data_IF_643497360548
#
_entry.id   IF_643497360548
#
_cell.length_a   1.000
_cell.length_b   1.000
_cell.length_c   1.000
_cell.angle_alpha   90.00
_cell.angle_beta   90.00
_cell.angle_gamma   90.00
#
_symmetry.space_group_name_H-M   'P 1'
#
loop_
_entity.id
_entity.type
_entity.pdbx_description
1 polymer ?
#
# COMPACT_ATOMS: atom_id res chain seq x y z
N UNK A 1 -31.94 9.15 8.51
CA UNK A 1 -30.78 8.41 9.28
C UNK A 1 -30.41 9.48 9.59
N UNK A 2 -29.95 9.94 11.20
CA UNK A 2 -29.87 10.85 11.95
C UNK A 2 -28.36 10.49 12.34
N UNK A 3 -26.99 11.00 12.01
CA UNK A 3 -26.26 11.10 12.31
C UNK A 3 -25.93 11.59 13.54
N UNK A 4 -25.73 10.82 14.35
CA UNK A 4 -25.37 11.75 16.16
C UNK A 4 -23.74 11.41 15.58
N UNK A 5 -23.95 12.86 16.63
CA UNK A 5 -22.45 13.43 16.32
C UNK A 5 -21.44 12.90 17.62
N UNK A 6 -20.89 11.83 16.85
CA UNK A 6 -19.92 10.93 17.60
C UNK A 6 -18.58 11.32 17.02
N UNK A 7 -17.71 11.43 17.50
CA UNK A 7 -16.59 12.02 16.79
C UNK A 7 -16.01 11.17 15.96
N UNK A 8 -15.79 11.02 14.57
CA UNK A 8 -15.09 10.21 13.59
C UNK A 8 -13.56 9.93 14.08
N UNK A 9 -12.79 11.14 14.45
CA UNK A 9 -11.64 11.03 15.28
C UNK A 9 -11.54 11.23 16.29
N UNK A 10 -11.07 9.75 16.97
CA UNK A 10 -11.03 10.02 18.80
C UNK A 10 -10.11 9.86 19.01
N UNK A 11 -9.26 9.93 19.71
CA UNK A 11 -7.68 9.86 19.89
C UNK A 11 -7.31 8.48 19.88
N UNK A 12 -8.19 7.86 20.25
CA UNK A 12 -7.58 6.32 20.10
C UNK A 12 -7.68 5.61 18.90
N UNK A 13 -8.36 5.98 17.98
CA UNK A 13 -8.48 6.15 16.27
C UNK A 13 -7.02 6.94 15.50
N UNK A 14 -7.45 7.83 16.00
CA UNK A 14 -5.76 8.45 15.56
C UNK A 14 -4.79 7.93 15.75
N UNK A 15 -4.55 7.35 16.83
CA UNK A 15 -3.33 6.69 17.11
C UNK A 15 -2.90 5.55 16.50
N UNK A 16 -4.01 4.70 16.60
CA UNK A 16 -4.36 3.44 15.90
C UNK A 16 -4.32 3.78 14.36
N UNK A 17 -4.50 4.35 13.53
CA UNK A 17 -4.60 5.29 12.16
C UNK A 17 -3.02 5.13 12.05
N UNK A 18 -2.54 5.90 12.77
CA UNK A 18 -0.88 6.31 12.58
C UNK A 18 -0.60 5.12 12.86
N UNK A 19 -0.73 4.66 13.46
CA UNK A 19 0.59 3.26 14.22
C UNK A 19 0.45 2.22 12.81
N UNK A 20 -1.06 2.02 11.97
CA UNK A 20 -1.14 1.57 10.78
C UNK A 20 -0.53 2.37 10.15
N UNK A 21 -0.17 3.47 9.54
CA UNK A 21 0.37 4.35 8.55
C UNK A 21 1.62 3.99 9.01
N UNK A 22 2.64 4.24 9.61
CA UNK A 22 3.52 3.45 10.30
C UNK A 22 3.85 2.16 9.57
N UNK A 23 3.28 1.49 10.52
CA UNK A 23 3.46 -0.23 9.99
C UNK A 23 3.37 -0.40 8.62
N UNK A 24 2.33 -0.21 7.92
CA UNK A 24 2.24 -0.51 6.46
C UNK A 24 3.54 0.24 5.23
N UNK A 25 4.07 1.50 5.86
CA UNK A 25 4.86 1.80 5.30
C UNK A 25 6.36 1.03 5.33
N UNK A 26 6.60 0.41 6.64
CA UNK A 26 8.27 -0.02 7.02
C UNK A 26 7.53 -1.45 6.48
N UNK A 27 6.78 -2.01 7.03
CA UNK A 27 6.15 -3.38 6.08
C UNK A 27 6.46 -3.49 4.40
N UNK A 28 6.14 -2.54 3.84
CA UNK A 28 6.76 -2.67 3.02
C UNK A 28 8.03 -2.19 2.03
N UNK A 29 8.47 -1.38 2.68
CA UNK A 29 9.97 -1.37 2.23
C UNK A 29 10.34 -2.20 3.27
N UNK A 30 10.45 -2.93 3.80
CA UNK A 30 11.29 -4.05 4.14
C UNK A 30 11.21 -4.78 3.25
N UNK A 31 10.10 -5.73 2.94
CA UNK A 31 9.18 -6.47 2.21
C UNK A 31 10.19 -6.08 0.62
N UNK A 32 10.21 -4.94 0.28
CA UNK A 32 10.70 -5.24 -1.01
C UNK A 32 12.63 -5.06 -0.72
N UNK A 33 12.70 -4.59 -0.20
CA UNK A 33 14.44 -4.23 0.34
C UNK A 33 15.02 -5.27 0.05
N UNK A 34 14.71 -6.29 1.39
CA UNK A 34 15.38 -7.36 2.40
C UNK A 34 14.43 -8.85 1.73
N UNK A 35 13.34 -8.79 1.56
CA UNK A 35 12.56 -10.14 0.84
C UNK A 35 12.24 -10.07 -0.51
N UNK A 36 12.47 -9.18 -1.37
CA UNK A 36 12.70 -9.13 -3.20
C UNK A 36 10.85 -8.68 -3.23
N UNK A 37 10.12 -8.56 -2.20
CA UNK A 37 8.77 -8.57 -2.89
C UNK A 37 8.61 -7.49 -3.39
N UNK A 38 8.48 -7.07 -4.84
CA UNK A 38 8.38 -6.25 -5.45
C UNK A 38 6.73 -5.42 -6.02
N UNK A 39 6.01 -6.34 -5.70
CA UNK A 39 4.23 -6.43 -5.89
C UNK A 39 3.59 -6.11 -4.74
N UNK A 40 4.21 -5.83 -3.35
CA UNK A 40 2.86 -5.62 -2.07
C UNK A 40 2.48 -4.21 -2.70
N UNK A 41 2.46 -2.94 -3.41
CA UNK A 41 1.90 -1.69 -4.06
C UNK A 41 1.31 -2.03 -5.12
N UNK A 42 1.18 -3.18 -5.80
CA UNK A 42 0.17 -3.50 -6.94
C UNK A 42 -1.25 -3.69 -6.64
N UNK A 43 -1.95 -3.04 -7.07
CA UNK A 43 -3.42 -2.47 -6.84
C UNK A 43 -4.33 -1.70 -6.66
N UNK A 44 -5.18 -1.15 -7.33
CA UNK A 44 -5.75 -0.05 -6.31
C UNK A 44 -6.24 -0.25 -4.49
N UNK A 45 -5.98 -1.16 -4.02
CA UNK A 45 -6.12 -1.44 -3.05
C UNK A 45 -5.33 -2.34 -2.95
N UNK A 46 -4.11 -1.86 -2.01
CA UNK A 46 -3.21 -2.40 -1.75
C UNK A 46 -2.99 -3.22 -0.73
N UNK A 47 -2.34 -4.97 -1.10
CA UNK A 47 -2.14 -6.13 0.41
C UNK A 47 -1.30 -5.11 1.05
N UNK A 48 -0.26 -4.33 0.60
CA UNK A 48 0.71 -3.84 2.01
C UNK A 48 -0.32 -3.51 3.08
N UNK A 49 -1.25 -2.42 2.71
CA UNK A 49 -2.34 -1.86 3.63
C UNK A 49 -3.26 -3.06 3.96
N UNK A 50 -4.05 -3.86 3.57
CA UNK A 50 -5.11 -4.85 3.61
C UNK A 50 -4.13 -6.08 4.62
N UNK A 51 -3.60 -6.44 4.33
CA UNK A 51 -2.84 -7.41 5.06
C UNK A 51 -2.62 -6.76 6.82
N UNK A 52 -1.61 -5.49 7.00
CA UNK A 52 -1.76 -4.92 8.23
C UNK A 52 -3.06 -4.45 8.59
N UNK A 53 -3.78 -3.78 7.78
CA UNK A 53 -4.96 -3.58 8.36
C UNK A 53 -6.06 -5.08 9.41
N UNK A 54 -6.10 -6.10 7.77
CA UNK A 54 -6.70 -7.14 8.44
C UNK A 54 -6.02 -8.11 10.02
N UNK A 55 -5.12 -8.32 10.12
CA UNK A 55 -4.48 -8.56 10.55
C UNK A 55 -4.12 -7.84 12.20
N UNK A 56 -3.68 -6.64 11.85
CA UNK A 56 -3.40 -6.05 13.05
C UNK A 56 -4.77 -4.74 13.66
N UNK A 57 -5.12 -4.52 12.94
CA UNK A 57 -6.53 -3.93 13.41
C UNK A 57 -7.95 -4.78 13.09
N UNK A 58 -8.58 -5.01 12.50
CA UNK A 58 -9.81 -5.91 12.57
C UNK A 58 -9.60 -7.32 13.30
N UNK A 59 -8.87 -7.65 13.06
CA UNK A 59 -8.24 -9.27 13.79
C UNK A 59 -8.56 -8.88 15.71
N UNK A 60 -7.56 -8.40 15.62
CA UNK A 60 -7.89 -7.69 17.07
C UNK A 60 -9.03 -6.64 17.48
N UNK A 61 -9.33 -5.93 16.63
CA UNK A 61 -11.35 -5.32 17.35
C UNK A 61 -12.04 -6.43 17.15
N UNK A 62 -12.10 -7.74 16.30
CA UNK A 62 -12.77 -8.27 16.77
C UNK A 62 -12.83 -9.19 18.05
N UNK A 63 -11.55 -9.57 18.28
CA UNK A 63 -11.62 -10.44 19.04
C UNK A 63 -11.68 -9.45 20.82
N UNK A 64 -11.37 -8.55 20.47
CA UNK A 64 -11.26 -7.23 21.82
C UNK A 64 -13.28 -7.23 22.12
N UNK A 65 -14.05 -7.12 20.87
CA UNK A 65 -15.54 -7.12 20.99
C UNK A 65 -16.06 -8.40 21.46
N UNK A 66 -15.55 -9.60 21.38
CA UNK A 66 -15.48 -10.80 21.69
C UNK A 66 -15.63 -10.82 23.42
N UNK A 67 -14.43 -10.24 24.04
CA UNK A 67 -14.54 -10.03 25.49
C UNK A 67 -15.38 -8.86 26.03
N UNK A 68 -15.41 -7.67 25.11
CA UNK A 68 -16.60 -6.54 25.30
C UNK A 68 -16.72 -5.69 24.68
N UNK A 69 -17.75 -5.60 24.15
CA UNK A 69 -18.29 -5.10 22.70
C UNK A 69 -17.94 -3.49 23.22
N UNK A 70 -17.88 -2.97 24.21
CA UNK A 70 -17.14 -1.50 24.35
C UNK A 70 -15.58 -1.01 24.05
N UNK A 71 -15.09 -2.60 24.14
CA UNK A 71 -13.68 -2.68 23.88
C UNK A 71 -13.52 -2.18 22.32
N UNK A 72 -14.22 -2.72 21.76
CA UNK A 72 -13.81 -2.59 20.21
C UNK A 72 -14.04 -1.05 19.38
N UNK A 73 -13.53 -0.61 18.58
CA UNK A 73 -13.48 0.22 17.57
C UNK A 73 -14.99 0.60 16.94
N UNK A 74 -15.56 1.75 17.01
CA UNK A 74 -16.76 2.01 16.25
C UNK A 74 -16.61 2.14 14.79
N UNK A 75 -17.71 1.53 14.09
CA UNK A 75 -17.79 1.86 12.60
C UNK A 75 -17.04 2.72 11.88
N UNK A 76 -17.20 4.49 12.26
CA UNK A 76 -16.59 5.41 12.00
C UNK A 76 -15.38 5.48 12.32
N UNK A 77 -14.91 4.99 13.72
CA UNK A 77 -13.39 4.48 13.58
C UNK A 77 -12.50 3.76 12.99
N UNK A 78 -13.48 2.58 12.85
CA UNK A 78 -13.10 1.35 11.95
C UNK A 78 -12.47 1.86 10.18
N UNK A 79 -13.62 3.05 9.80
CA UNK A 79 -13.24 3.18 8.45
C UNK A 79 -12.50 4.34 8.74
N UNK A 80 -12.58 5.38 9.94
CA UNK A 80 -11.15 6.30 9.85
C UNK A 80 -10.12 5.79 10.02
N UNK A 81 -9.14 4.48 10.35
CA UNK A 81 -8.55 4.01 10.74
C UNK A 81 -8.03 3.70 9.21
N UNK A 82 -9.05 2.74 8.31
CA UNK A 82 -8.44 2.50 7.11
C UNK A 82 -8.30 3.23 6.36
N UNK A 83 -8.84 4.14 6.24
CA UNK A 83 -8.60 5.91 5.34
C UNK A 83 -7.69 6.27 5.64
N UNK A 84 -7.18 6.44 7.07
CA UNK A 84 -5.78 7.08 7.56
C UNK A 84 -4.65 5.94 6.94
N UNK A 85 -4.66 4.97 7.16
CA UNK A 85 -3.83 3.98 6.76
C UNK A 85 -3.74 4.37 5.20
N UNK A 86 -4.56 3.92 4.69
CA UNK A 86 -5.01 3.70 3.11
C UNK A 86 -4.02 5.22 2.25
N UNK A 87 -4.89 6.52 3.05
CA UNK A 87 -4.25 7.77 2.17
C UNK A 87 -2.40 7.85 2.67
N UNK A 88 -2.36 7.20 4.03
CA UNK A 88 -0.79 7.16 4.17
C UNK A 88 -0.02 5.99 3.57
N UNK A 89 -0.27 5.23 2.79
CA UNK A 89 0.23 4.28 1.88
C UNK A 89 0.15 4.26 0.38
N UNK A 90 -1.07 4.78 0.33
CA UNK A 90 -1.20 5.03 -1.35
C UNK A 90 -0.06 5.93 -1.59
N UNK A 91 0.26 7.02 -1.32
CA UNK A 91 0.96 8.14 -1.60
C UNK A 91 2.34 8.22 -1.37
N UNK A 92 2.88 7.35 -0.84
CA UNK A 92 4.56 7.31 -0.82
C UNK A 92 4.84 5.66 -1.41
N UNK A 93 3.49 4.88 -1.89
CA UNK A 93 3.85 3.67 -2.15
C UNK A 93 4.53 3.88 -3.64
N UNK A 94 5.19 2.34 -3.90
CA UNK A 94 6.50 1.93 -4.62
C UNK A 94 6.96 2.84 -5.86
N UNK A 95 5.80 3.30 -6.74
CA UNK A 95 5.63 4.25 -7.21
C UNK A 95 6.76 5.43 -7.35
N UNK A 96 6.25 6.39 -6.22
CA UNK A 96 6.59 7.53 -6.01
C UNK A 96 7.83 7.71 -4.92
N UNK A 97 8.37 7.43 -4.41
CA UNK A 97 9.35 7.50 -3.39
C UNK A 97 10.74 6.17 -3.73
N UNK A 98 10.61 5.23 -5.21
CA UNK A 98 11.40 4.77 -5.79
C UNK A 98 12.07 5.68 -6.59
N UNK A 99 10.54 6.31 -7.21
CA UNK A 99 11.38 6.96 -8.25
C UNK A 99 11.55 8.82 -7.57
N UNK A 100 10.95 9.19 -6.99
CA UNK A 100 11.67 10.40 -6.28
C UNK A 100 13.32 10.22 -5.81
N UNK A 101 13.51 9.18 -4.87
CA UNK A 101 15.10 8.83 -4.41
C UNK A 101 15.75 8.74 -5.49
N UNK A 102 15.50 7.52 -6.79
CA UNK A 102 16.32 8.02 -7.84
C UNK A 102 16.41 9.27 -7.94
N UNK A 103 15.32 10.03 -8.80
CA UNK A 103 15.64 11.44 -9.33
C UNK A 103 17.04 12.36 -8.33
N UNK A 104 16.72 12.07 -7.32
CA UNK A 104 17.75 12.71 -6.28
C UNK A 104 18.87 12.33 -6.08
N UNK A 105 19.28 11.03 -6.44
CA UNK A 105 20.73 10.63 -6.24
C UNK A 105 21.18 10.06 -7.65
N UNK A 106 20.91 9.77 -8.44
CA UNK A 106 21.09 9.17 -9.83
C UNK A 106 21.86 10.03 -10.28
N UNK A 107 21.92 11.27 -10.87
CA UNK A 107 22.17 12.44 -11.74
C UNK A 107 23.42 12.68 -11.12
N UNK A 108 24.43 12.52 -10.01
CA UNK A 108 25.25 12.33 -9.65
C UNK A 108 25.95 11.44 -9.29
N UNK A 109 25.64 10.20 -8.75
CA UNK A 109 26.21 8.91 -8.68
C UNK A 109 26.42 8.49 -10.45
N UNK A 110 25.77 8.63 -11.20
CA UNK A 110 26.33 8.00 -13.02
C UNK A 110 26.71 9.16 -13.48
N UNK A 111 27.44 10.31 -13.59
CA UNK A 111 28.18 11.30 -13.95
C UNK A 111 29.34 10.82 -14.33
N UNK A 112 29.08 10.44 -16.06
CA UNK A 112 30.23 10.64 -16.49
C UNK A 112 30.97 11.31 -17.73
N UNK A 113 32.28 11.40 -17.99
CA UNK A 113 32.96 12.00 -19.35
C UNK A 113 31.77 12.17 -20.27
N UNK A 114 31.45 10.57 -20.51
CA UNK A 114 30.77 10.17 -22.15
C UNK A 114 29.28 10.92 -22.08
N UNK A 115 28.89 10.93 -20.80
CA UNK A 115 27.39 11.27 -20.54
C UNK A 115 27.01 13.01 -20.68
N UNK A 116 28.51 13.56 -20.55
CA UNK A 116 28.86 15.16 -20.36
C UNK A 116 27.90 15.80 -19.64
N UNK A 117 27.02 15.41 -18.66
CA UNK A 117 26.19 15.68 -17.39
C UNK A 117 26.61 16.58 -17.07
N UNK A 118 27.96 16.75 -17.03
CA UNK A 118 28.48 18.16 -15.94
C UNK A 118 28.24 19.34 -16.44
N UNK A 119 28.38 19.65 -18.07
CA UNK A 119 28.60 20.21 -18.58
C UNK A 119 26.48 20.69 -19.43
N UNK A 120 26.06 20.03 -19.66
CA UNK A 120 24.48 19.96 -19.91
C UNK A 120 23.79 20.09 -19.56
N UNK A 121 23.78 19.26 -18.09
CA UNK A 121 23.02 19.13 -17.11
C UNK A 121 22.90 19.91 -15.84
N UNK A 122 24.02 20.14 -15.17
CA UNK A 122 24.53 20.69 -13.93
C UNK A 122 24.38 21.85 -13.75
N UNK A 123 24.36 22.49 -14.85
CA UNK A 123 24.29 24.24 -14.90
C UNK A 123 22.88 25.10 -14.56
N UNK A 124 21.80 23.92 -15.34
CA UNK A 124 20.67 23.73 -14.94
C UNK A 124 19.65 23.09 -13.56
N UNK A 125 20.52 22.47 -13.00
CA UNK A 125 20.40 21.50 -11.98
C UNK A 125 19.89 22.71 -10.53
N UNK A 126 19.01 22.74 -9.88
CA UNK A 126 19.28 23.04 -8.77
C UNK A 126 20.02 22.79 -7.66
N UNK A 127 20.86 22.88 -6.39
CA UNK A 127 21.04 21.94 -4.95
C UNK A 127 20.41 21.61 -4.69
N UNK A 128 18.95 22.18 -4.31
CA UNK A 128 17.95 22.48 -3.61
C UNK A 128 17.18 21.05 -4.15
N UNK A 129 17.05 20.70 -5.50
CA UNK A 129 16.37 19.44 -6.38
C UNK A 129 16.86 17.92 -6.01
N UNK A 130 18.63 17.98 -5.93
CA UNK A 130 19.06 16.76 -5.94
C UNK A 130 20.50 16.76 -4.86
N UNK A 131 20.94 15.59 -4.32
CA UNK A 131 21.38 15.40 -3.42
C UNK A 131 22.86 15.25 -3.58
N UNK A 132 23.84 16.23 -3.27
CA UNK A 132 25.16 16.26 -3.98
C UNK A 132 26.49 15.54 -2.92
N UNK A 133 27.32 14.80 -3.60
CA UNK A 133 27.95 13.58 -3.56
C UNK A 133 28.73 14.57 -2.76
N UNK A 134 28.87 15.95 -2.58
CA UNK A 134 30.11 15.99 -1.34
C UNK A 134 30.76 15.85 0.01
N UNK A 135 29.61 15.21 0.88
CA UNK A 135 29.57 15.11 1.56
C UNK A 135 29.57 12.59 1.33
N UNK A 136 29.70 12.34 0.72
CA UNK A 136 29.52 11.18 0.43
C UNK A 136 28.07 10.51 0.65
N UNK A 137 27.11 11.18 0.32
CA UNK A 137 25.91 10.88 0.81
C UNK A 137 25.48 10.04 -0.24
N UNK A 138 25.57 10.56 -1.48
CA UNK A 138 24.68 9.52 -2.97
C UNK A 138 25.70 8.27 -3.35
N UNK A 139 27.23 8.25 -2.95
CA UNK A 139 28.14 6.92 -2.94
C UNK A 139 27.81 6.74 -1.93
N UNK A 140 27.59 6.83 -0.66
CA UNK A 140 26.66 5.90 0.67
C UNK A 140 25.53 5.22 0.54
N UNK A 141 24.65 6.05 -0.34
CA UNK A 141 23.37 5.46 -0.91
C UNK A 141 23.53 4.10 -1.75
N UNK A 142 24.24 4.07 -2.32
CA UNK A 142 24.62 2.82 -3.72
C UNK A 142 25.37 2.17 -3.04
N UNK A 143 26.40 2.48 -2.57
CA UNK A 143 27.91 1.45 -1.95
C UNK A 143 27.62 1.10 -0.58
N UNK A 144 26.44 1.48 0.37
CA UNK A 144 26.56 1.58 1.64
C UNK A 144 27.57 2.67 2.53
N UNK A 145 27.07 2.23 3.92
CA UNK A 145 27.88 3.33 4.66
C UNK A 145 28.65 2.56 5.66
N UNK A 146 29.88 2.29 5.39
CA UNK A 146 31.11 1.67 6.84
C UNK A 146 30.47 1.96 8.41
N UNK A 147 30.24 0.65 9.19
CA UNK A 147 29.75 0.86 10.67
C UNK A 147 30.37 1.81 11.57
N UNK A 148 31.06 3.03 10.85
CA UNK A 148 31.66 4.11 11.57
C UNK A 148 31.37 5.40 11.29
N UNK A 149 30.69 5.78 10.22
CA UNK A 149 31.11 6.80 9.65
C UNK A 149 29.02 7.44 9.55
N UNK A 150 28.57 8.45 10.32
CA UNK A 150 27.35 8.97 10.71
C UNK A 150 26.97 8.90 9.02
N UNK A 151 25.85 8.85 9.11
CA UNK A 151 24.91 9.27 7.53
C UNK A 151 24.98 10.80 7.36
N UNK A 152 25.28 10.88 6.38
CA UNK A 152 25.47 12.28 6.26
C UNK A 152 24.04 13.19 5.29
N UNK A 153 22.83 12.95 6.80
CA UNK A 153 21.53 13.32 6.57
C UNK A 153 21.37 15.25 6.44
N UNK A 154 22.27 16.09 6.61
CA UNK A 154 22.22 17.22 6.01
C UNK A 154 22.43 17.68 4.23
N UNK A 155 22.84 16.62 3.83
CA UNK A 155 22.68 16.71 2.01
C UNK A 155 21.24 16.09 1.99
N UNK A 156 20.52 15.61 2.85
CA UNK A 156 18.82 15.14 2.70
C UNK A 156 17.67 16.01 2.68
N UNK A 157 18.17 17.12 4.00
CA UNK A 157 17.28 17.88 4.22
C UNK A 157 16.75 18.62 3.53
N UNK A 158 17.58 19.43 2.32
CA UNK A 158 17.31 20.38 1.68
C UNK A 158 16.26 19.82 0.25
N UNK A 159 16.73 18.72 -0.21
CA UNK A 159 16.27 18.36 -1.43
C UNK A 159 14.60 17.45 -1.10
N UNK A 160 14.64 16.79 0.17
CA UNK A 160 13.47 16.17 0.94
C UNK A 160 12.40 17.05 1.42
N UNK A 161 12.47 17.99 1.70
CA UNK A 161 12.31 19.48 1.97
C UNK A 161 11.10 20.13 1.16
N UNK A 162 12.20 20.48 -0.06
CA UNK A 162 11.64 20.82 -1.19
C UNK A 162 10.33 20.07 -1.61
N UNK A 163 11.12 18.83 -2.01
CA UNK A 163 9.92 17.82 -3.12
C UNK A 163 8.45 17.61 -1.55
N UNK A 164 8.94 17.30 -0.90
CA UNK A 164 8.08 17.12 0.57
C UNK A 164 6.88 18.29 0.33
N UNK A 165 7.25 19.61 -0.27
CA UNK A 165 6.46 20.78 0.34
C UNK A 165 5.68 20.93 -1.15
N UNK A 166 6.19 20.31 -2.38
CA UNK A 166 5.47 19.95 -4.00
C UNK A 166 4.55 19.21 -3.61
N UNK A 167 4.56 18.04 -3.41
CA UNK A 167 3.86 17.15 -3.37
C UNK A 167 2.21 17.06 -2.16
N UNK A 168 2.72 18.12 -1.12
CA UNK A 168 1.95 18.32 -0.28
C UNK A 168 1.20 19.32 -0.88
N UNK A 169 1.53 20.46 -1.98
CA UNK A 169 1.07 21.47 -2.84
C UNK A 169 0.09 20.80 -3.73
N UNK A 170 0.73 19.40 -4.23
CA UNK A 170 -0.21 18.50 -5.51
C UNK A 170 -1.29 18.13 -4.76
N UNK A 171 -1.11 17.99 -3.25
CA UNK A 171 -2.22 16.70 -2.53
C UNK A 171 -3.46 18.23 -2.11
N UNK A 172 -2.63 18.89 -2.03
CA UNK A 172 -4.11 20.49 -1.47
C UNK A 172 -4.48 20.43 -2.87
N UNK A 173 -4.26 21.20 -4.09
CA UNK A 173 -4.28 21.01 -5.10
C UNK A 173 -5.34 19.97 -5.35
N UNK A 174 -5.05 18.33 -5.56
CA UNK A 174 -6.12 17.26 -5.31
C UNK A 174 -7.39 17.42 -4.79
N UNK A 175 -6.94 17.75 -3.46
CA UNK A 175 -8.22 17.64 -2.29
C UNK A 175 -9.23 19.08 -2.66
N UNK A 176 -8.34 19.94 -3.09
CA UNK A 176 -9.43 21.66 -4.08
C UNK A 176 -10.26 20.82 -4.76
N UNK A 177 -9.49 19.84 -6.00
CA UNK A 177 -10.74 19.40 -6.87
C UNK A 177 -11.70 18.48 -6.33
N UNK A 178 -11.52 17.58 -5.55
CA UNK A 178 -11.99 16.70 -4.84
C UNK A 178 -13.61 17.47 -4.37
N UNK A 179 -13.03 18.47 -3.54
CA UNK A 179 -14.04 19.31 -2.94
C UNK A 179 -15.30 20.05 -3.35
N UNK A 180 -13.93 20.62 -5.00
CA UNK A 180 -15.30 21.31 -5.92
C UNK A 180 -16.32 20.49 -6.54
N UNK A 181 -15.66 19.49 -7.20
CA UNK A 181 -16.46 18.16 -8.08
C UNK A 181 -17.23 17.58 -7.12
N UNK A 182 -16.89 16.85 -6.00
CA UNK A 182 -17.61 16.18 -5.26
C UNK A 182 -18.84 16.69 -5.38
N UNK A 183 -20.26 17.20 -5.72
CA UNK A 183 -21.46 17.55 -5.51
C UNK A 183 -21.71 17.42 -7.10
N UNK A 184 -21.12 17.60 -8.09
CA UNK A 184 -21.37 17.48 -9.21
C UNK A 184 -20.69 15.94 -9.35
N UNK A 185 -19.77 15.22 -9.24
CA UNK A 185 -19.74 14.33 -9.18
C UNK A 185 -20.90 13.04 -8.61
N UNK A 186 -20.98 14.01 -7.01
CA UNK A 186 -22.02 12.45 -6.42
C UNK A 186 -23.69 13.12 -6.68
N UNK A 187 -24.39 14.25 -6.92
CA UNK A 187 -25.86 14.73 -7.26
C UNK A 187 -26.08 14.93 -8.71
N UNK A 188 -25.07 15.28 -9.32
CA UNK A 188 -25.81 15.13 -10.70
C UNK A 188 -24.99 13.99 -11.54
N UNK A 189 -23.81 13.74 -11.49
CA UNK A 189 -23.32 12.28 -12.42
C UNK A 189 -23.74 10.76 -11.55
N UNK A 190 -23.77 11.07 -10.63
CA UNK A 190 -24.08 9.61 -9.71
C UNK A 190 -22.97 8.53 -10.27
N UNK A 191 -21.46 8.91 -10.19
CA UNK A 191 -20.67 8.46 -10.09
C UNK A 191 -20.71 7.38 -9.38
N UNK A 192 -19.90 5.93 -9.67
CA UNK A 192 -20.02 5.27 -8.30
C UNK A 192 -18.85 4.88 -8.12
N UNK A 193 -18.47 4.76 -7.01
CA UNK A 193 -17.21 4.57 -5.91
C UNK A 193 -16.72 3.56 -5.76
N UNK A 194 -16.58 2.25 -6.35
CA UNK A 194 -16.34 1.33 -6.08
C UNK A 194 -15.10 0.83 -5.45
N UNK A 195 -13.82 1.54 -5.00
CA UNK A 195 -13.41 1.77 -4.34
C UNK A 195 -13.67 1.71 -2.55
N UNK A 196 -14.37 2.74 -2.65
CA UNK A 196 -15.12 2.78 -1.51
C UNK A 196 -15.99 1.56 -0.87
N UNK A 197 -16.27 0.74 -1.65
CA UNK A 197 -17.41 -0.16 -1.17
C UNK A 197 -16.68 -1.52 -0.67
N UNK A 198 -15.67 -1.84 -0.98
CA UNK A 198 -14.40 -2.95 0.35
C UNK A 198 -14.17 -2.15 1.34
N UNK A 199 -13.26 -0.87 1.79
CA UNK A 199 -13.63 -0.23 3.17
C UNK A 199 -15.18 -0.36 3.99
N UNK A 200 -15.81 0.35 3.33
CA UNK A 200 -17.22 0.08 3.52
C UNK A 200 -17.64 -1.69 4.13
N UNK A 201 -17.53 -2.14 3.37
CA UNK A 201 -17.88 -3.48 3.23
C UNK A 201 -17.01 -4.53 5.03
N UNK A 202 -16.01 -4.05 4.77
CA UNK A 202 -14.77 -4.45 5.83
C UNK A 202 -14.80 -3.87 7.43
N UNK A 203 -15.74 -2.98 7.39
CA UNK A 203 -15.68 -2.16 8.52
C UNK A 203 -17.24 -2.18 9.15
N UNK A 204 -18.32 -1.93 7.72
CA UNK A 204 -19.88 -2.14 8.59
C UNK A 204 -20.13 -2.92 8.94
N UNK A 205 -20.46 -3.02 10.75
CA UNK A 205 -21.01 -3.79 11.11
C UNK A 205 -22.65 -4.09 11.01
N UNK A 206 -23.31 -4.68 10.80
CA UNK A 206 -24.98 -5.15 10.94
C UNK A 206 -25.61 -3.66 11.93
N UNK A 207 -26.07 -2.75 11.90
CA UNK A 207 -26.74 -2.17 12.84
C UNK A 207 -27.06 -3.09 14.09
N UNK A 208 -27.16 -2.20 15.47
CA UNK A 208 -27.84 -3.12 16.25
C UNK A 208 -27.73 -5.02 16.61
N UNK A 209 -27.32 -5.29 15.84
CA UNK A 209 -26.47 -6.71 16.21
C UNK A 209 -25.47 -7.09 16.48
N UNK A 210 -25.11 -7.33 17.87
CA UNK A 210 -23.92 -7.00 18.71
C UNK A 210 -23.04 -8.07 17.89
N UNK A 211 -22.70 -8.48 16.88
CA UNK A 211 -21.98 -9.40 16.30
C UNK A 211 -20.01 -8.38 15.97
N UNK A 212 -19.64 -9.33 16.70
CA UNK A 212 -18.21 -8.93 16.25
C UNK A 212 -17.50 -8.73 14.86
N UNK A 213 -18.44 -9.63 14.26
CA UNK A 213 -17.66 -9.75 13.15
C UNK A 213 -18.43 -8.40 11.97
N UNK A 214 -17.64 -8.46 10.91
CA UNK A 214 -18.31 -7.33 9.31
C UNK A 214 -19.11 -8.56 8.65
N UNK A 215 -19.97 -7.29 8.01
CA UNK A 215 -21.51 -7.85 7.53
C UNK A 215 -21.21 -8.94 6.61
N UNK A 216 -19.91 -8.45 6.10
CA UNK A 216 -19.27 -9.18 4.50
C UNK A 216 -18.58 -10.68 4.91
N UNK A 217 -18.08 -10.47 6.15
CA UNK A 217 -17.56 -11.84 6.41
C UNK A 217 -18.58 -13.29 6.55
N UNK A 218 -19.64 -12.54 7.21
CA UNK A 218 -20.95 -12.99 7.40
C UNK A 218 -21.58 -14.13 6.61
N UNK A 219 -21.38 -13.50 4.93
CA UNK A 219 -21.82 -13.85 3.70
C UNK A 219 -21.35 -14.98 3.58
N UNK A 220 -22.31 -16.68 3.49
CA UNK A 220 -21.83 -17.49 3.53
C UNK A 220 -21.00 -17.60 1.73
N UNK A 221 -21.32 -16.85 0.91
CA UNK A 221 -21.38 -17.21 -0.74
C UNK A 221 -19.45 -16.20 -0.52
N UNK A 222 -19.07 -15.53 -0.01
CA UNK A 222 -18.03 -14.70 0.44
C UNK A 222 -17.38 -15.62 1.25
N UNK A 223 -17.88 -16.34 2.22
CA UNK A 223 -16.50 -17.17 2.88
C UNK A 223 -16.47 -17.96 2.20
N UNK A 224 -17.10 -18.82 1.39
CA UNK A 224 -16.61 -20.36 0.78
C UNK A 224 -15.83 -19.80 -0.58
N UNK A 225 -16.01 -18.47 -1.20
CA UNK A 225 -15.14 -17.77 -2.09
C UNK A 225 -13.88 -17.79 -1.71
N UNK A 226 -13.59 -16.90 -0.37
CA UNK A 226 -12.16 -16.67 0.49
C UNK A 226 -12.07 -18.06 1.23
N UNK A 227 -12.52 -18.68 1.36
CA UNK A 227 -11.61 -19.81 1.82
C UNK A 227 -11.47 -21.06 0.78
N UNK A 228 -11.98 -21.10 -0.26
CA UNK A 228 -11.39 -21.83 -1.46
C UNK A 228 -10.32 -20.93 -1.82
N UNK A 229 -10.38 -19.94 -2.41
CA UNK A 229 -8.99 -18.95 -2.53
C UNK A 229 -7.96 -18.60 -2.04
N UNK A 230 -8.27 -18.87 -0.24
CA UNK A 230 -7.23 -18.80 0.91
C UNK A 230 -6.50 -20.58 0.89
N UNK A 231 -7.70 -21.59 0.74
CA UNK A 231 -7.13 -22.76 0.76
C UNK A 231 -6.14 -22.83 -0.56
N UNK A 232 -6.15 -22.26 -1.63
CA UNK A 232 -4.97 -22.70 -3.11
C UNK A 232 -4.01 -21.96 -2.35
N UNK A 233 -3.81 -20.91 -1.88
CA UNK A 233 -3.05 -20.39 -1.57
C UNK A 233 -2.04 -21.04 -0.47
N UNK A 234 -2.57 -21.08 0.30
CA UNK A 234 -1.88 -22.19 1.41
C UNK A 234 -1.15 -23.20 1.50
N UNK A 235 -2.45 -24.36 0.15
CA UNK A 235 -1.78 -25.13 -0.47
C UNK A 235 -0.29 -25.16 -0.84
N UNK A 236 -0.36 -24.07 -1.87
CA UNK A 236 1.16 -23.80 -2.94
C UNK A 236 2.04 -23.16 -1.97
N UNK A 237 1.43 -22.31 -0.54
CA UNK A 237 2.98 -21.74 0.22
C UNK A 237 3.63 -23.29 1.50
N UNK A 238 2.44 -24.35 1.39
CA UNK A 238 2.95 -25.61 1.92
C UNK A 238 3.68 -26.40 0.89
N UNK A 239 3.09 -26.41 -0.24
CA UNK A 239 3.73 -27.48 -1.35
C UNK A 239 4.88 -26.88 -2.06
N UNK A 240 5.50 -25.26 -1.93
CA UNK A 240 6.66 -25.13 -2.16
C UNK A 240 7.56 -25.56 -1.37
N UNK A 241 7.85 -25.57 0.65
CA UNK A 241 8.67 -26.26 1.43
C UNK A 241 8.36 -27.86 1.53
N UNK A 242 6.91 -28.22 0.94
CA UNK A 242 6.88 -29.89 0.99
C UNK A 242 7.17 -30.63 -0.19
N UNK A 243 7.88 -29.82 -1.61
CA UNK A 243 6.96 -30.38 -2.50
C UNK A 243 6.16 -31.04 -3.21
N UNK A 244 5.56 -30.45 -2.69
CA UNK A 244 3.62 -30.55 -3.72
C UNK A 244 3.89 -30.61 -4.86
N UNK A 245 2.66 -30.81 -5.21
CA UNK A 245 1.86 -30.31 -6.52
C UNK A 245 1.57 -29.47 -6.83
N UNK A 246 1.54 -27.73 -7.48
CA UNK A 246 0.92 -26.28 -6.95
C UNK A 246 -0.49 -26.32 -7.71
N UNK A 247 -1.29 -25.96 -7.31
CA UNK A 247 -2.53 -25.42 -8.11
C UNK A 247 -2.09 -24.02 -8.99
N UNK A 248 -2.28 -24.38 -10.55
CA UNK A 248 -2.06 -23.10 -11.40
C UNK A 248 -2.63 -22.03 -11.75
N UNK A 249 -2.07 -21.30 -10.26
CA UNK A 249 -2.43 -19.88 -9.81
C UNK A 249 -1.44 -18.40 -10.27
N UNK A 250 -0.40 -19.31 -10.27
CA UNK A 250 1.41 -18.81 -10.62
C UNK A 250 1.29 -17.96 -12.41
N UNK A 251 1.51 -16.74 -12.45
CA UNK A 251 2.00 -16.38 -13.91
C UNK A 251 2.89 -17.31 -14.44
N UNK A 252 3.24 -18.05 -15.62
CA UNK A 252 4.26 -19.00 -15.55
C UNK A 252 3.82 -20.31 -15.55
N UNK A 253 2.91 -20.86 -14.43
CA UNK A 253 2.65 -21.90 -14.39
C UNK A 253 1.22 -22.77 -14.98
N UNK A 254 1.23 -22.11 -15.79
CA UNK A 254 0.12 -23.05 -16.64
C UNK A 254 -0.12 -24.38 -17.03
N UNK A 255 -0.96 -24.99 -16.63
CA UNK A 255 -1.34 -26.82 -17.02
C UNK A 255 -1.41 -26.60 -18.14
N UNK A 256 -0.56 -26.78 -19.26
CA UNK A 256 -1.32 -27.50 -20.63
C UNK A 256 -1.58 -29.07 -20.59
N UNK A 257 -3.24 -28.72 -21.13
CA UNK A 257 -3.62 -30.33 -21.46
C UNK A 257 -3.54 -30.40 -23.15
N UNK A 258 -2.86 -31.55 -23.52
CA UNK A 258 -2.92 -31.56 -25.19
C UNK A 258 -4.17 -32.68 -25.17
N UNK A 259 -5.09 -32.30 -25.40
CA UNK A 259 -6.21 -32.62 -25.91
C UNK A 259 -6.25 -34.24 -26.86
N UNK A 260 -5.06 -33.74 -27.70
CA UNK A 260 -4.90 -34.91 -28.65
C UNK A 260 -3.50 -34.38 -29.76
N UNK A 261 -2.96 -35.11 -30.52
CA UNK A 261 -1.58 -35.20 -31.13
C UNK A 261 -1.48 -33.80 -32.19
N UNK A 262 -3.02 -33.40 -32.41
CA UNK A 262 -3.07 -32.75 -33.96
C UNK A 262 -3.54 -31.12 -33.14
N UNK A 263 -3.84 -31.20 -31.81
CA UNK A 263 -4.17 -29.97 -30.96
C UNK A 263 -3.10 -29.20 -30.51
N UNK A 264 -3.02 -27.81 -30.33
CA UNK A 264 -2.18 -27.32 -29.70
C UNK A 264 -2.25 -27.03 -28.48
N UNK A 265 -1.55 -27.39 -27.41
CA UNK A 265 -1.68 -27.43 -26.02
C UNK A 265 -2.54 -26.36 -25.55
N UNK A 266 -3.57 -26.76 -24.57
CA UNK A 266 -4.44 -25.81 -24.02
C UNK A 266 -3.96 -25.58 -22.90
N UNK A 267 -3.52 -23.93 -22.71
CA UNK A 267 -3.36 -23.78 -21.14
C UNK A 267 -4.27 -23.15 -20.48
N UNK A 268 -4.48 -24.29 -19.43
CA UNK A 268 -5.37 -23.78 -18.29
C UNK A 268 -4.86 -23.08 -17.47
N UNK A 269 -5.35 -21.31 -17.33
CA UNK A 269 -4.81 -20.81 -16.47
C UNK A 269 -6.11 -20.43 -15.21
N UNK A 270 -5.34 -20.31 -14.16
CA UNK A 270 -6.33 -19.47 -13.26
C UNK A 270 -5.99 -18.32 -12.63
N UNK A 271 -6.82 -17.09 -13.12
CA UNK A 271 -6.46 -15.59 -12.83
C UNK A 271 -7.44 -15.69 -11.47
N UNK A 272 -6.65 -16.34 -10.19
CA UNK A 272 -7.12 -15.47 -9.25
C UNK A 272 -6.44 -14.51 -8.23
#
# INVERSE_FOLDING_TARGET
>A
MSITSSSVATPRAVLIGLALAITVNLFSLAGSYHVGYRNLTFGHIDFGLLIPFLIGVLGPNILLKFIRPSWGLRYPELLFVFCLGWIGFTVPAWGLLNYLVNIMVEVHYYVSPENQWRALFFPYLPDWVVISDGAGAVTGYYQGIRDAIPIPWGAWVIPVLWWFSFFTGLLAVGLCQVVLLRKQWVEHERLSYPLAQLPIALTETSGEDASPWPAMIRNRMFAIGFGLSLFMMLWNIAGYWLNWEPFPIRWGNGRSIQIGRDFPPQIIRMNV
#
